data_IF_469752063439
#
_entry.id   IF_469752063439
#
_cell.length_a   1.000
_cell.length_b   1.000
_cell.length_c   1.000
_cell.angle_alpha   90.00
_cell.angle_beta   90.00
_cell.angle_gamma   90.00
#
_symmetry.space_group_name_H-M   'P 1'
#
loop_
_entity.id
_entity.type
_entity.pdbx_description
1 polymer ?
#
# COMPACT_ATOMS: atom_id res chain seq x y z
N UNK A 1 39.44 -3.28 17.21
CA UNK A 1 38.07 -4.41 17.61
C UNK A 1 37.27 -3.87 16.78
N UNK A 2 36.21 -4.55 15.83
CA UNK A 2 35.46 -3.98 15.03
C UNK A 2 34.28 -5.00 14.92
N UNK A 3 33.84 -4.93 16.17
CA UNK A 3 32.47 -6.14 15.32
C UNK A 3 31.35 -5.36 15.35
N UNK A 4 31.01 -4.91 13.85
CA UNK A 4 29.02 -4.49 14.06
C UNK A 4 28.96 -5.80 12.86
N UNK A 5 27.69 -6.59 13.60
CA UNK A 5 26.63 -7.59 12.57
C UNK A 5 26.94 -7.14 11.14
N UNK A 6 27.14 -8.08 10.33
CA UNK A 6 27.37 -8.31 9.20
C UNK A 6 26.09 -9.35 9.34
N UNK A 7 24.63 -9.15 9.34
CA UNK A 7 24.11 -9.56 8.87
C UNK A 7 24.49 -10.45 7.26
N UNK A 8 23.54 -11.83 7.47
CA UNK A 8 24.26 -12.72 5.87
C UNK A 8 23.77 -11.72 4.87
N UNK A 9 24.36 -11.63 3.62
CA UNK A 9 22.74 -11.35 2.94
C UNK A 9 22.06 -11.88 2.42
N UNK A 10 22.24 -13.08 2.52
CA UNK A 10 21.57 -14.45 2.88
C UNK A 10 20.20 -14.07 3.85
N UNK A 11 20.61 -13.79 4.89
CA UNK A 11 19.45 -13.63 5.63
C UNK A 11 18.61 -12.19 5.40
N UNK A 12 19.39 -11.43 4.60
CA UNK A 12 18.52 -10.08 4.42
C UNK A 12 17.74 -10.34 3.41
N UNK A 13 18.27 -11.26 2.15
CA UNK A 13 17.06 -11.84 1.53
C UNK A 13 16.16 -13.01 1.93
N UNK A 14 16.13 -13.59 2.63
CA UNK A 14 15.25 -14.42 3.75
C UNK A 14 14.24 -13.31 4.17
N UNK A 15 14.29 -12.51 4.99
CA UNK A 15 13.79 -11.52 5.66
C UNK A 15 12.23 -11.32 5.21
N UNK A 16 11.42 -11.72 6.32
CA UNK A 16 10.09 -11.51 5.69
C UNK A 16 9.32 -10.53 7.34
N UNK A 17 8.29 -10.08 6.29
CA UNK A 17 7.41 -8.97 7.62
C UNK A 17 7.34 -9.42 8.59
N UNK A 18 7.28 -9.03 9.73
CA UNK A 18 7.31 -8.97 11.19
C UNK A 18 6.11 -7.76 11.75
N UNK A 19 5.44 -8.09 12.18
CA UNK A 19 4.27 -7.18 12.91
C UNK A 19 5.06 -5.74 13.68
N UNK A 20 6.19 -6.11 14.27
CA UNK A 20 7.10 -5.13 15.15
C UNK A 20 8.03 -4.42 14.17
N UNK A 21 8.10 -4.46 13.23
CA UNK A 21 8.96 -3.71 11.67
C UNK A 21 7.97 -2.38 11.58
N UNK A 22 7.12 -2.26 12.00
CA UNK A 22 6.23 -1.09 11.98
C UNK A 22 7.10 -0.01 13.15
N UNK A 23 7.48 -0.58 14.10
CA UNK A 23 8.36 0.45 15.11
C UNK A 23 9.48 0.90 14.82
N UNK A 24 10.17 0.15 13.71
CA UNK A 24 11.87 -0.09 13.67
C UNK A 24 12.13 1.09 12.28
N UNK A 25 13.26 2.18 12.92
CA UNK A 25 14.14 2.94 12.21
C UNK A 25 15.27 2.69 10.97
N UNK A 26 14.94 1.27 10.47
CA UNK A 26 15.68 0.64 9.72
C UNK A 26 15.35 0.56 8.30
N UNK A 27 15.87 1.23 7.11
CA UNK A 27 15.15 0.65 5.90
C UNK A 27 14.52 -0.62 5.51
N UNK A 28 15.09 -1.61 6.31
CA UNK A 28 14.47 -2.36 5.30
C UNK A 28 13.31 -2.65 6.06
N UNK A 29 12.69 -2.50 7.42
CA UNK A 29 12.03 -2.95 8.18
C UNK A 29 10.97 -1.67 7.61
N UNK A 30 11.53 -0.21 7.49
CA UNK A 30 10.06 0.54 7.27
C UNK A 30 9.94 -0.02 5.35
N UNK A 31 10.32 -0.42 4.82
CA UNK A 31 10.14 -1.01 3.66
C UNK A 31 9.14 -2.22 3.50
N UNK A 32 9.56 -3.11 4.29
CA UNK A 32 8.64 -4.50 4.44
C UNK A 32 7.24 -3.95 4.83
N UNK A 33 7.29 -3.03 5.85
CA UNK A 33 6.05 -2.41 6.82
C UNK A 33 5.39 -1.76 5.72
N UNK A 34 5.65 -0.76 5.06
CA UNK A 34 5.20 -0.38 3.61
C UNK A 34 4.30 -0.94 2.73
N UNK A 35 5.10 -2.29 2.17
CA UNK A 35 4.28 -3.26 1.15
C UNK A 35 3.45 -3.78 2.31
N UNK A 36 3.26 -4.28 3.50
CA UNK A 36 2.40 -5.01 4.05
C UNK A 36 1.04 -3.95 4.69
N UNK A 37 0.98 -2.44 4.21
CA UNK A 37 0.39 -2.23 4.82
C UNK A 37 -0.43 -1.50 3.10
N UNK A 38 0.35 -1.43 2.14
CA UNK A 38 -0.06 -1.47 0.91
C UNK A 38 -1.28 -2.78 0.22
N UNK A 39 -0.81 -3.74 0.81
CA UNK A 39 -1.33 -5.03 0.33
C UNK A 39 -2.57 -4.78 1.13
N UNK A 40 -2.46 -4.72 2.79
CA UNK A 40 -3.78 -4.53 3.61
C UNK A 40 -5.00 -3.30 3.04
N UNK A 41 -4.45 -2.09 2.54
CA UNK A 41 -4.96 -1.46 2.31
C UNK A 41 -6.05 -2.02 0.55
N UNK A 42 -5.27 -2.19 -0.44
CA UNK A 42 -5.43 -2.71 -1.61
C UNK A 42 -6.85 -4.06 -1.34
N UNK A 43 -6.83 -4.42 0.00
CA UNK A 43 -7.73 -5.80 0.18
C UNK A 43 -8.87 -4.98 1.08
N UNK A 44 -8.80 -4.00 1.95
CA UNK A 44 -9.72 -3.36 2.88
C UNK A 44 -10.23 -2.19 1.63
N UNK A 45 -9.56 -1.66 0.78
CA UNK A 45 -10.32 -0.71 -0.38
C UNK A 45 -10.83 -1.76 -0.97
N UNK A 46 -10.50 -2.94 -1.14
CA UNK A 46 -11.30 -4.14 -1.65
C UNK A 46 -13.05 -3.92 -2.41
N UNK A 47 -13.78 -3.32 -2.84
CA UNK A 47 -15.06 -3.35 -3.92
C UNK A 47 -15.05 -1.89 -4.35
N UNK A 48 -14.53 -1.52 -5.55
CA UNK A 48 -15.07 -1.16 -6.52
C UNK A 48 -16.56 -1.77 -7.14
N UNK A 49 -17.85 -1.67 -6.09
CA UNK A 49 -18.83 -2.37 -6.28
C UNK A 49 -19.23 -2.03 -7.95
N UNK A 50 -18.96 -3.01 -9.08
CA UNK A 50 -18.96 -2.75 -10.12
C UNK A 50 -20.43 -2.81 -10.90
N UNK A 51 -21.18 -0.92 -11.15
CA UNK A 51 -22.59 -0.88 -10.85
C UNK A 51 -22.83 -2.30 -11.75
N UNK A 52 -23.22 -2.93 -11.49
CA UNK A 52 -24.13 -4.29 -12.15
C UNK A 52 -25.31 -3.71 -13.27
N UNK A 53 -24.91 -3.87 -14.31
CA UNK A 53 -25.84 -3.41 -14.91
C UNK A 53 -27.30 -3.14 -15.17
N UNK A 54 -27.98 -2.46 -14.06
CA UNK A 54 -29.13 -2.22 -13.96
C UNK A 54 -29.78 -1.26 -15.27
N UNK A 55 -29.80 -1.52 -16.22
CA UNK A 55 -30.88 -1.22 -17.61
C UNK A 55 -31.88 -0.86 -16.69
N UNK A 56 -32.40 0.53 -16.11
CA UNK A 56 -33.46 1.24 -16.27
C UNK A 56 -33.13 2.65 -15.61
N UNK A 57 -32.32 3.40 -16.32
CA UNK A 57 -32.82 4.94 -16.75
C UNK A 57 -33.32 5.56 -15.48
N UNK A 58 -32.61 6.98 -15.05
CA UNK A 58 -32.83 8.12 -15.37
C UNK A 58 -31.94 9.06 -14.14
N UNK A 59 -31.13 9.57 -14.94
CA UNK A 59 -30.52 11.23 -14.45
C UNK A 59 -30.34 11.57 -12.70
N UNK A 60 -29.31 10.94 -12.50
CA UNK A 60 -28.67 11.98 -10.83
C UNK A 60 -27.13 12.21 -11.31
N UNK A 61 -26.69 13.60 -11.49
CA UNK A 61 -25.72 13.95 -11.71
C UNK A 61 -24.98 13.96 -10.69
N UNK A 62 -23.96 12.78 -10.60
CA UNK A 62 -22.53 13.19 -9.61
C UNK A 62 -21.45 14.22 -10.24
N UNK A 63 -21.25 15.40 -9.12
CA UNK A 63 -20.34 15.89 -9.66
C UNK A 63 -18.62 15.66 -9.84
N UNK A 64 -18.35 15.41 -11.24
CA UNK A 64 -17.22 14.79 -11.06
C UNK A 64 -16.25 16.20 -10.62
N UNK A 65 -15.91 16.30 -9.59
CA UNK A 65 -14.63 17.37 -8.75
C UNK A 65 -13.17 16.40 -8.91
N UNK A 66 -12.55 16.45 -9.47
CA UNK A 66 -10.95 16.06 -9.46
C UNK A 66 -10.17 16.32 -10.37
N UNK A 67 -10.55 16.56 -11.39
CA UNK A 67 -9.26 17.02 -12.78
C UNK A 67 -9.60 18.39 -13.30
N UNK A 68 -8.89 19.40 -12.45
CA UNK A 68 -8.70 20.61 -12.72
C UNK A 68 -7.01 21.23 -12.54
N UNK A 69 -6.31 20.48 -11.92
CA UNK A 69 -5.09 21.51 -10.93
C UNK A 69 -3.87 20.82 -12.02
N UNK A 70 -3.64 20.19 -13.27
CA UNK A 70 -2.66 20.09 -13.77
C UNK A 70 -2.03 20.82 -15.35
N UNK A 71 -2.70 21.67 -15.05
CA UNK A 71 -1.85 22.95 -16.32
C UNK A 71 -2.73 24.41 -15.60
N UNK A 72 -1.95 25.38 -14.52
CA UNK A 72 -1.13 26.40 -14.18
C UNK A 72 -0.25 27.31 -14.31
#
# INVERSE_FOLDING_TARGET
>A
MKEKQQNSTEELAARHYQPGDYEKDDQLSSGLATTHEQVSDSYMEGEIAAPFNKEKTKNVESSNEGYQDYYS
#
